data_IF_417380202826
#
_entry.id   IF_417380202826
#
_cell.length_a   1.000
_cell.length_b   1.000
_cell.length_c   1.000
_cell.angle_alpha   90.00
_cell.angle_beta   90.00
_cell.angle_gamma   90.00
#
_symmetry.space_group_name_H-M   'P 1'
#
loop_
_entity.id
_entity.type
_entity.pdbx_description
1 polymer ?
#
# COMPACT_ATOMS: atom_id res chain seq x y z
N UNK A 1 -2.82 -29.96 -22.29
CA UNK A 1 -1.94 -28.62 -22.35
C UNK A 1 -2.43 -27.76 -22.08
N UNK A 2 -1.67 -27.32 -20.82
CA UNK A 2 -2.78 -25.60 -20.27
C UNK A 2 -1.39 -25.63 -19.76
N UNK A 3 -0.51 -24.64 -20.38
CA UNK A 3 0.50 -23.92 -20.14
C UNK A 3 0.58 -22.68 -20.78
N UNK A 4 -0.73 -22.13 -20.53
CA UNK A 4 -0.68 -19.99 -20.97
C UNK A 4 -0.10 -19.52 -19.78
N UNK A 5 1.15 -19.29 -19.87
CA UNK A 5 1.37 -17.79 -19.27
C UNK A 5 0.19 -16.94 -19.72
N UNK A 6 -0.74 -16.20 -18.71
CA UNK A 6 -1.64 -15.00 -19.19
C UNK A 6 -0.65 -13.63 -19.66
N UNK A 7 -0.40 -13.66 -20.77
CA UNK A 7 0.15 -12.43 -21.56
C UNK A 7 -0.97 -11.59 -21.97
N UNK A 8 -0.94 -10.12 -21.02
CA UNK A 8 -1.60 -9.35 -21.56
C UNK A 8 -0.84 -8.39 -22.43
N UNK A 9 -0.09 -8.55 -22.92
CA UNK A 9 0.56 -7.89 -23.97
C UNK A 9 1.22 -8.41 -25.52
N UNK A 10 0.55 -9.17 -26.33
CA UNK A 10 1.09 -9.68 -27.62
C UNK A 10 0.06 -10.32 -28.32
N UNK A 11 -0.87 -9.45 -28.69
CA UNK A 11 -2.14 -9.82 -29.83
C UNK A 11 -3.48 -10.63 -29.05
N UNK A 12 -4.38 -10.06 -28.86
CA UNK A 12 -5.97 -10.35 -28.48
C UNK A 12 -6.07 -10.96 -27.08
N UNK A 13 -5.62 -11.12 -26.03
CA UNK A 13 -6.34 -10.68 -24.49
C UNK A 13 -7.37 -9.57 -24.11
N UNK A 14 -8.34 -9.53 -24.47
CA UNK A 14 -8.87 -8.50 -23.59
C UNK A 14 -10.02 -9.61 -22.41
N UNK A 15 -9.73 -9.26 -21.34
CA UNK A 15 -10.69 -9.78 -20.29
C UNK A 15 -11.82 -9.46 -19.85
N UNK A 16 -12.24 -8.08 -20.24
CA UNK A 16 -14.12 -8.04 -20.50
C UNK A 16 -14.67 -8.99 -22.05
N UNK A 17 -13.79 -9.19 -22.91
CA UNK A 17 -14.31 -9.96 -24.24
C UNK A 17 -13.92 -11.46 -23.63
N UNK A 18 -12.63 -11.70 -22.92
CA UNK A 18 -12.79 -13.17 -22.66
C UNK A 18 -13.86 -13.13 -21.39
N UNK A 19 -13.97 -12.32 -20.59
CA UNK A 19 -15.75 -12.46 -19.46
C UNK A 19 -16.84 -12.68 -20.52
N UNK A 20 -16.67 -12.07 -21.20
CA UNK A 20 -17.76 -12.09 -22.75
C UNK A 20 -17.96 -12.76 -23.16
N UNK A 21 -16.87 -13.87 -23.34
CA UNK A 21 -17.12 -14.92 -24.30
C UNK A 21 -17.34 -15.85 -23.27
N UNK A 22 -16.76 -16.07 -21.60
CA UNK A 22 -17.67 -17.02 -20.67
C UNK A 22 -19.28 -17.13 -20.89
N UNK A 23 -19.04 -16.06 -20.66
CA UNK A 23 -20.76 -15.43 -20.29
C UNK A 23 -22.10 -15.59 -21.50
N UNK A 24 -20.70 -16.24 -22.67
CA UNK A 24 -21.73 -16.07 -23.73
C UNK A 24 -21.77 -17.68 -24.36
N UNK A 25 -20.76 -18.13 -23.70
CA UNK A 25 -20.46 -19.89 -24.18
C UNK A 25 -20.86 -21.31 -23.39
N UNK A 26 -21.42 -20.26 -22.10
CA UNK A 26 -21.66 -21.48 -20.71
C UNK A 26 -23.11 -20.95 -20.44
N UNK A 27 -23.76 -21.75 -19.70
CA UNK A 27 -24.92 -21.62 -19.01
C UNK A 27 -24.76 -20.45 -17.55
N UNK A 28 -25.79 -19.56 -17.43
CA UNK A 28 -25.29 -19.05 -16.44
C UNK A 28 -25.29 -19.81 -14.42
N UNK A 29 -26.30 -20.73 -14.83
CA UNK A 29 -25.89 -21.64 -13.23
C UNK A 29 -24.80 -22.39 -13.57
N UNK A 30 -23.82 -22.68 -14.48
CA UNK A 30 -22.82 -23.77 -14.46
C UNK A 30 -21.54 -22.76 -13.85
N UNK A 31 -20.70 -23.81 -13.18
CA UNK A 31 -20.22 -23.60 -11.96
C UNK A 31 -17.92 -23.98 -12.57
N UNK A 32 -17.40 -22.70 -12.77
CA UNK A 32 -15.99 -22.72 -13.64
C UNK A 32 -15.20 -22.03 -12.48
N UNK A 33 -13.91 -22.55 -12.10
CA UNK A 33 -12.85 -22.38 -11.17
C UNK A 33 -12.51 -21.30 -12.15
N UNK A 34 -12.09 -20.24 -11.34
CA UNK A 34 -11.49 -18.69 -11.33
C UNK A 34 -10.23 -18.65 -11.77
N UNK A 35 -9.70 -18.66 -12.66
CA UNK A 35 -8.46 -18.65 -13.10
C UNK A 35 -7.13 -17.88 -12.15
N UNK A 36 -7.25 -17.06 -11.39
CA UNK A 36 -6.36 -16.36 -10.35
C UNK A 36 -6.41 -16.66 -9.47
N UNK A 37 -7.20 -17.39 -8.31
CA UNK A 37 -7.34 -17.94 -6.91
C UNK A 37 -8.14 -19.06 -7.25
N UNK A 38 -8.45 -20.03 -8.18
CA UNK A 38 -9.13 -21.71 -8.60
C UNK A 38 -10.62 -22.18 -7.55
N UNK A 39 -10.73 -20.44 -6.72
CA UNK A 39 -12.18 -20.45 -6.43
C UNK A 39 -13.34 -21.11 -7.19
N UNK A 40 -14.39 -21.63 -7.12
CA UNK A 40 -15.57 -21.91 -8.25
C UNK A 40 -16.38 -21.10 -8.02
N UNK A 41 -17.08 -20.27 -9.27
CA UNK A 41 -18.13 -19.45 -8.99
C UNK A 41 -19.21 -19.98 -10.30
N UNK A 42 -20.80 -19.61 -10.30
CA UNK A 42 -21.28 -19.66 -11.23
C UNK A 42 -21.09 -18.43 -12.35
N UNK A 43 -21.29 -19.05 -13.82
CA UNK A 43 -20.60 -18.02 -14.69
C UNK A 43 -21.71 -16.57 -14.35
N UNK A 44 -22.99 -16.65 -13.83
CA UNK A 44 -23.75 -15.27 -13.80
C UNK A 44 -23.26 -14.46 -12.33
N UNK A 45 -21.95 -14.88 -11.72
CA UNK A 45 -20.89 -14.34 -10.88
C UNK A 45 -19.72 -14.03 -11.15
N UNK A 46 -19.50 -14.77 -12.14
CA UNK A 46 -18.05 -14.86 -12.21
C UNK A 46 -17.27 -13.31 -12.94
N UNK A 47 -17.99 -12.93 -14.23
CA UNK A 47 -17.52 -11.87 -13.78
C UNK A 47 -17.44 -10.29 -12.68
N UNK A 48 -18.04 -10.34 -11.75
CA UNK A 48 -18.09 -9.84 -10.71
C UNK A 48 -17.00 -10.06 -9.86
N UNK A 49 -16.96 -11.30 -9.85
CA UNK A 49 -15.72 -11.88 -8.80
C UNK A 49 -14.32 -11.77 -9.78
N UNK A 50 -14.00 -11.65 -11.11
CA UNK A 50 -12.98 -11.41 -11.36
C UNK A 50 -12.73 -10.03 -11.66
N UNK A 51 -13.48 -9.28 -11.83
CA UNK A 51 -13.25 -7.77 -12.02
C UNK A 51 -12.85 -6.68 -10.77
N UNK A 52 -13.55 -7.40 -9.63
CA UNK A 52 -13.62 -6.59 -8.11
C UNK A 52 -12.70 -7.18 -7.24
N UNK A 53 -12.41 -8.75 -7.57
CA UNK A 53 -12.03 -9.58 -6.61
C UNK A 53 -10.15 -10.08 -6.89
N UNK A 54 -9.38 -9.86 -8.02
CA UNK A 54 -8.68 -9.81 -8.32
C UNK A 54 -7.24 -8.61 -8.81
N UNK A 55 -5.96 -8.41 -8.21
CA UNK A 55 -4.98 -7.29 -9.17
C UNK A 55 -4.59 -8.32 -10.48
N UNK A 56 -4.98 -7.20 -11.49
CA UNK A 56 -4.27 -7.51 -12.85
C UNK A 56 -2.63 -7.16 -13.17
N UNK A 57 -1.93 -7.50 -12.87
CA UNK A 57 -0.31 -6.94 -13.08
C UNK A 57 -0.34 -6.81 -14.57
N UNK A 58 0.42 -5.65 -14.85
CA UNK A 58 0.57 -5.65 -16.56
C UNK A 58 1.76 -6.23 -17.03
N UNK A 59 2.21 -7.13 -17.98
CA UNK A 59 3.18 -8.23 -17.93
C UNK A 59 4.32 -7.35 -18.70
N UNK A 60 4.07 -6.43 -19.42
CA UNK A 60 5.28 -5.61 -19.90
C UNK A 60 6.53 -5.35 -18.89
N UNK A 61 7.43 -5.78 -19.19
CA UNK A 61 8.72 -6.31 -18.32
C UNK A 61 9.08 -4.82 -17.52
N UNK A 62 8.92 -3.63 -18.20
CA UNK A 62 9.37 -2.30 -17.35
C UNK A 62 8.22 -1.25 -16.86
N UNK A 63 7.17 -2.29 -17.23
CA UNK A 63 5.73 -1.26 -17.10
C UNK A 63 5.19 -1.36 -15.47
N UNK A 64 5.04 -0.39 -14.60
CA UNK A 64 5.09 -0.62 -13.19
C UNK A 64 3.37 -0.14 -12.67
N UNK A 65 2.45 -1.10 -13.74
CA UNK A 65 0.84 -0.68 -13.62
C UNK A 65 0.52 -2.44 -13.04
N UNK A 66 -0.32 -1.87 -11.90
CA UNK A 66 -0.66 -3.06 -11.27
C UNK A 66 -2.26 -2.57 -11.03
N UNK A 67 -3.20 -3.74 -11.80
CA UNK A 67 -4.76 -2.99 -11.93
C UNK A 67 -5.26 -3.27 -10.84
N UNK A 68 -6.19 -2.37 -10.18
CA UNK A 68 -6.87 -2.38 -9.03
C UNK A 68 -8.36 -2.39 -9.30
N UNK A 69 -9.12 -2.68 -10.70
CA UNK A 69 -9.82 -3.05 -11.21
C UNK A 69 -9.66 -3.32 -12.85
N UNK A 70 -10.73 -4.29 -13.76
CA UNK A 70 -10.16 -4.50 -14.74
C UNK A 70 -10.21 -3.41 -15.93
N UNK A 71 -11.14 -2.49 -15.51
CA UNK A 71 -11.40 -1.23 -16.69
C UNK A 71 -10.06 -0.35 -16.61
N UNK A 72 -9.15 -0.31 -15.45
CA UNK A 72 -7.97 0.44 -15.54
C UNK A 72 -6.99 -0.10 -16.08
N UNK A 73 -7.13 -1.40 -16.04
CA UNK A 73 -6.36 -2.24 -17.51
C UNK A 73 -6.81 -1.69 -18.75
N UNK A 74 -8.08 -1.97 -18.94
CA UNK A 74 -8.62 -1.32 -20.34
C UNK A 74 -7.83 0.01 -20.76
N UNK A 75 -8.11 0.97 -19.88
CA UNK A 75 -7.89 2.37 -20.09
C UNK A 75 -6.25 2.51 -20.47
N UNK A 76 -5.40 1.88 -19.48
CA UNK A 76 -3.72 1.79 -19.40
C UNK A 76 -3.22 1.31 -20.76
N UNK A 77 -3.65 -0.10 -21.18
CA UNK A 77 -3.67 -0.48 -22.72
C UNK A 77 -3.99 0.28 -23.89
N UNK A 78 -5.09 1.16 -23.68
CA UNK A 78 -4.61 2.35 -24.42
C UNK A 78 -3.70 3.52 -24.79
N UNK A 79 -3.09 3.65 -23.45
CA UNK A 79 -2.39 4.81 -23.51
C UNK A 79 -0.84 3.69 -24.22
N UNK A 80 -0.83 2.63 -24.51
CA UNK A 80 0.50 2.44 -25.29
C UNK A 80 0.30 2.20 -26.58
N UNK A 81 -1.04 1.98 -26.91
CA UNK A 81 -1.69 2.36 -28.70
C UNK A 81 -1.64 3.30 -29.31
N UNK A 82 -1.56 4.88 -28.72
CA UNK A 82 -0.98 6.01 -29.25
C UNK A 82 0.15 6.32 -29.51
N UNK A 83 1.12 5.32 -29.65
CA UNK A 83 2.61 5.85 -30.28
C UNK A 83 3.25 5.22 -31.29
N UNK A 84 2.32 5.45 -32.82
CA UNK A 84 2.70 5.71 -34.14
C UNK A 84 2.88 7.31 -34.33
N UNK A 85 3.82 8.00 -34.98
CA UNK A 85 3.72 9.65 -35.02
C UNK A 85 3.11 10.31 -36.32
N UNK A 86 2.59 11.24 -35.93
CA UNK A 86 2.78 12.74 -37.02
C UNK A 86 2.13 14.12 -36.49
N UNK A 87 3.49 14.98 -36.67
CA UNK A 87 2.76 16.00 -36.43
C UNK A 87 2.63 17.18 -35.08
N UNK A 88 4.03 17.61 -34.95
CA UNK A 88 4.17 18.86 -34.15
C UNK A 88 2.96 20.00 -34.30
N UNK A 89 2.88 19.99 -32.56
CA UNK A 89 2.31 21.18 -32.24
C UNK A 89 2.49 21.13 -30.53
N UNK A 90 3.38 22.21 -30.29
CA UNK A 90 4.60 22.38 -28.65
C UNK A 90 2.64 22.54 -28.16
N UNK A 91 2.39 21.58 -27.00
CA UNK A 91 2.05 22.15 -25.60
C UNK A 91 2.59 21.04 -24.43
N UNK A 92 2.57 21.96 -23.80
CA UNK A 92 3.54 22.09 -22.59
C UNK A 92 3.16 20.99 -21.51
N UNK A 93 3.53 20.31 -21.22
CA UNK A 93 3.09 19.08 -20.05
C UNK A 93 3.36 20.01 -18.80
N UNK A 94 2.42 19.58 -18.25
CA UNK A 94 1.27 19.58 -16.92
C UNK A 94 2.17 19.72 -15.84
N UNK A 95 3.32 20.78 -15.56
CA UNK A 95 4.32 20.95 -14.78
C UNK A 95 3.13 20.06 -13.26
N UNK A 96 3.24 18.90 -12.70
CA UNK A 96 3.49 18.87 -11.27
C UNK A 96 3.88 19.82 -10.40
N UNK A 97 3.13 20.24 -9.81
CA UNK A 97 3.15 21.74 -9.00
C UNK A 97 4.46 21.40 -8.48
N UNK A 98 5.77 21.45 -8.58
CA UNK A 98 6.57 21.92 -7.41
C UNK A 98 5.97 22.88 -6.20
N UNK A 99 4.77 22.29 -5.96
CA UNK A 99 5.15 23.15 -4.19
C UNK A 99 6.18 22.55 -3.20
N UNK A 100 7.18 23.05 -4.00
CA UNK A 100 8.17 22.90 -2.81
C UNK A 100 8.34 23.67 -1.94
N UNK A 101 7.25 23.44 -0.96
CA UNK A 101 7.80 24.16 0.53
C UNK A 101 8.65 23.09 1.34
N UNK A 102 9.73 23.49 1.82
CA UNK A 102 10.42 23.21 3.49
C UNK A 102 9.81 22.01 4.26
N UNK A 103 8.99 21.14 3.93
CA UNK A 103 8.44 20.15 4.38
C UNK A 103 9.05 18.93 4.27
N UNK A 104 9.32 18.25 5.55
CA UNK A 104 9.94 16.92 6.08
C UNK A 104 10.55 16.03 4.88
N UNK A 105 9.49 15.59 4.23
CA UNK A 105 9.84 15.31 2.78
C UNK A 105 10.77 15.44 1.96
N UNK A 106 10.25 16.84 1.73
CA UNK A 106 11.57 17.37 0.70
C UNK A 106 13.03 17.07 1.12
N UNK A 107 13.15 17.94 2.54
CA UNK A 107 14.11 18.11 3.32
C UNK A 107 15.00 16.83 3.52
N UNK A 108 14.28 15.35 3.77
CA UNK A 108 14.84 13.99 3.49
C UNK A 108 15.00 14.11 2.52
N UNK A 109 14.21 13.63 1.44
CA UNK A 109 14.49 13.52 0.16
C UNK A 109 16.04 14.24 -0.64
N UNK A 110 16.32 15.42 0.02
CA UNK A 110 17.60 16.22 -0.45
C UNK A 110 18.59 15.72 -0.11
N UNK A 111 18.53 15.62 1.30
CA UNK A 111 19.34 15.01 2.10
C UNK A 111 20.02 13.73 1.78
N UNK A 112 19.49 12.79 1.93
CA UNK A 112 19.53 11.20 0.91
C UNK A 112 20.13 11.47 -0.57
N UNK A 113 19.69 12.57 -1.05
CA UNK A 113 20.61 12.83 -2.97
C UNK A 113 22.07 13.12 -2.20
N UNK A 114 22.30 13.86 -1.38
CA UNK A 114 23.62 14.30 -1.56
C UNK A 114 24.67 12.97 -1.44
N UNK A 115 24.29 12.48 -0.91
CA UNK A 115 25.59 11.13 -1.23
C UNK A 115 25.56 10.76 -2.68
N UNK A 116 26.86 10.54 -2.89
CA UNK A 116 27.27 11.01 -4.05
C UNK A 116 27.25 9.38 -4.65
N UNK A 117 27.04 8.22 -4.10
CA UNK A 117 26.46 6.85 -4.53
C UNK A 117 25.30 6.89 -4.52
N UNK A 118 23.94 7.58 -4.23
CA UNK A 118 22.40 7.60 -4.39
C UNK A 118 22.14 7.41 -5.88
N UNK A 119 21.65 6.50 -6.36
CA UNK A 119 21.08 6.21 -7.89
C UNK A 119 19.59 7.07 -7.25
N UNK A 120 18.14 6.49 -6.49
CA UNK A 120 17.12 7.05 -6.45
C UNK A 120 16.70 7.20 -5.21
N UNK A 121 16.38 8.39 -4.75
CA UNK A 121 15.58 8.06 -3.21
C UNK A 121 13.85 8.67 -3.84
N UNK A 122 13.38 7.97 -2.80
CA UNK A 122 12.07 8.06 -2.88
C UNK A 122 11.22 8.15 -0.90
N UNK A 123 10.62 9.17 -1.10
CA UNK A 123 10.14 9.44 0.31
C UNK A 123 8.83 10.09 0.13
N UNK A 124 8.34 9.33 1.08
CA UNK A 124 6.61 9.60 0.64
C UNK A 124 6.64 11.58 1.00
N UNK A 125 5.46 11.55 0.46
CA UNK A 125 4.87 12.97 -0.02
C UNK A 125 4.16 13.06 1.70
N UNK A 126 4.34 14.62 1.53
CA UNK A 126 3.93 15.01 3.39
C UNK A 126 4.04 14.45 5.01
N UNK A 127 5.10 13.82 4.90
CA UNK A 127 5.59 13.20 5.64
C UNK A 127 5.19 13.66 6.90
N UNK A 128 4.89 13.29 8.17
CA UNK A 128 4.42 13.97 9.42
C UNK A 128 4.67 12.43 10.37
N UNK A 129 5.70 12.73 11.36
CA UNK A 129 5.93 11.75 12.14
C UNK A 129 5.60 11.87 13.29
N UNK A 130 5.07 10.67 14.20
CA UNK A 130 4.69 10.74 15.56
C UNK A 130 5.54 9.98 16.56
N UNK A 131 6.19 9.83 17.81
CA UNK A 131 6.44 9.10 18.49
C UNK A 131 5.33 8.88 19.84
N UNK A 132 5.81 7.42 20.51
CA UNK A 132 5.14 7.01 21.83
C UNK A 132 5.79 7.99 22.94
N UNK A 133 4.85 8.19 23.35
CA UNK A 133 4.94 9.14 24.42
C UNK A 133 4.54 8.30 25.98
N UNK A 134 5.43 8.76 27.22
CA UNK A 134 4.91 7.90 28.05
C UNK A 134 3.42 7.26 28.49
N UNK A 135 2.30 8.08 28.13
CA UNK A 135 1.12 7.39 28.08
C UNK A 135 0.86 5.75 27.17
N UNK A 136 1.55 5.98 26.42
CA UNK A 136 1.21 4.80 25.26
C UNK A 136 2.37 3.59 24.95
N UNK A 137 3.69 4.20 26.17
CA UNK A 137 4.78 3.13 25.88
C UNK A 137 4.30 1.61 26.54
N UNK A 138 4.89 0.34 25.56
CA UNK A 138 4.85 -0.69 25.67
C UNK A 138 3.57 -0.73 24.90
N UNK A 139 2.51 -0.49 24.31
CA UNK A 139 1.52 -1.24 23.68
C UNK A 139 1.27 0.08 22.31
N UNK A 140 1.71 1.28 22.13
CA UNK A 140 1.23 2.38 20.92
C UNK A 140 2.16 2.33 20.08
N UNK A 141 2.84 1.07 19.66
CA UNK A 141 3.33 1.57 18.19
C UNK A 141 2.68 1.17 17.10
N UNK A 142 1.62 0.32 16.76
CA UNK A 142 0.52 0.51 15.89
C UNK A 142 -0.24 1.47 15.68
N UNK A 143 -0.78 2.16 17.13
CA UNK A 143 -1.64 3.33 16.37
C UNK A 143 -0.54 4.89 16.69
N UNK A 144 0.59 4.37 16.74
CA UNK A 144 1.26 5.91 16.66
C UNK A 144 1.74 5.79 14.80
N UNK A 145 1.98 4.60 14.76
CA UNK A 145 2.02 4.27 12.74
C UNK A 145 1.42 4.54 12.00
N UNK A 146 0.19 4.27 12.75
CA UNK A 146 -1.45 5.12 12.04
C UNK A 146 -1.63 6.23 11.96
N UNK A 147 -1.35 7.00 12.95
CA UNK A 147 -1.42 8.34 13.03
C UNK A 147 -0.14 9.00 11.95
N UNK A 148 0.98 8.66 12.03
CA UNK A 148 1.81 8.82 10.63
C UNK A 148 1.10 8.98 9.33
N UNK A 149 0.65 7.73 9.59
CA UNK A 149 -0.03 7.57 8.34
C UNK A 149 -1.19 8.47 7.76
N UNK A 150 -2.09 8.74 8.75
CA UNK A 150 -3.34 9.80 9.11
C UNK A 150 -2.49 10.98 8.27
N UNK A 151 -1.93 11.72 8.83
CA UNK A 151 -1.02 13.13 9.54
C UNK A 151 -0.80 13.05 7.78
N UNK A 152 -0.23 12.36 7.70
CA UNK A 152 0.88 12.94 6.18
C UNK A 152 -0.50 12.79 5.12
N UNK A 153 -1.40 11.43 4.99
CA UNK A 153 -2.50 11.13 3.81
C UNK A 153 -3.82 12.57 3.61
N UNK A 154 -3.87 13.24 4.79
CA UNK A 154 -5.09 14.10 5.50
C UNK A 154 -4.33 15.38 4.14
N UNK A 155 -2.99 15.55 3.97
CA UNK A 155 -2.84 16.71 3.33
C UNK A 155 -2.66 16.24 1.87
N UNK A 156 -2.83 15.14 1.29
CA UNK A 156 -3.41 15.12 -0.13
C UNK A 156 -5.12 15.07 -0.25
N UNK A 157 -5.27 15.70 -1.37
CA UNK A 157 -6.59 16.66 -1.21
C UNK A 157 -7.49 15.25 -1.15
N UNK A 158 -7.55 14.34 -2.18
CA UNK A 158 -8.79 13.23 -2.66
C UNK A 158 -8.83 12.33 -1.16
N UNK A 159 -7.59 11.53 -0.24
CA UNK A 159 -7.09 11.05 0.60
C UNK A 159 -7.87 12.13 1.80
N UNK A 160 -7.61 13.05 1.85
CA UNK A 160 -8.09 14.22 2.88
C UNK A 160 -9.55 14.50 2.79
N UNK A 161 -10.26 14.71 1.56
CA UNK A 161 -11.57 14.59 1.56
C UNK A 161 -12.21 13.49 2.02
N UNK A 162 -11.42 12.31 1.27
CA UNK A 162 -12.50 10.53 1.49
C UNK A 162 -12.08 10.66 3.30
N UNK A 163 -10.96 10.76 3.93
CA UNK A 163 -10.55 10.72 5.37
C UNK A 163 -11.24 11.37 6.32
N UNK A 164 -12.36 12.73 5.85
CA UNK A 164 -13.24 13.57 6.47
C UNK A 164 -12.64 14.15 7.51
N UNK A 165 -11.20 14.21 7.73
CA UNK A 165 -10.72 14.54 9.29
C UNK A 165 -9.76 15.53 9.48
N UNK A 166 -10.12 16.57 10.23
CA UNK A 166 -9.45 18.22 10.35
C UNK A 166 -8.16 18.02 10.60
N UNK A 167 -8.47 16.94 11.76
CA UNK A 167 -7.24 17.11 12.80
C UNK A 167 -6.39 15.36 13.07
N UNK A 168 -5.20 14.98 13.28
CA UNK A 168 -4.97 13.29 13.52
C UNK A 168 -5.53 13.34 14.98
N UNK A 169 -6.41 12.28 14.79
CA UNK A 169 -6.86 11.60 15.65
C UNK A 169 -5.82 11.25 17.00
N UNK A 170 -6.54 11.15 18.40
CA UNK A 170 -5.61 10.72 19.18
C UNK A 170 -5.51 8.80 19.46
N UNK A 171 -5.02 8.33 20.50
CA UNK A 171 -5.10 7.37 20.41
C UNK A 171 -6.62 6.45 20.62
N UNK A 172 -6.97 7.35 21.96
CA UNK A 172 -8.46 6.70 22.17
C UNK A 172 -9.49 6.82 21.21
N UNK A 173 -9.32 8.40 20.09
CA UNK A 173 -10.33 8.36 19.17
C UNK A 173 -10.30 7.20 17.95
N UNK A 174 -8.81 6.84 17.99
CA UNK A 174 -8.46 5.66 16.66
C UNK A 174 -9.14 4.31 17.46
N UNK A 175 -8.88 3.88 18.92
CA UNK A 175 -9.98 2.89 19.70
C UNK A 175 -11.23 2.67 19.07
N UNK A 176 -11.66 4.04 19.73
CA UNK A 176 -12.74 3.95 19.06
C UNK A 176 -13.48 3.90 18.13
N UNK A 177 -12.90 4.43 16.54
CA UNK A 177 -12.91 4.38 15.37
C UNK A 177 -12.94 3.32 14.83
N UNK A 178 -11.88 1.99 15.39
CA UNK A 178 -11.44 0.57 15.12
C UNK A 178 -13.03 0.38 15.67
N UNK A 179 -13.81 0.46 16.74
CA UNK A 179 -14.34 -0.43 17.33
C UNK A 179 -15.91 0.39 17.05
N UNK A 180 -15.66 0.78 16.37
CA UNK A 180 -16.71 1.94 15.17
C UNK A 180 -17.09 0.99 13.90
N UNK A 181 -16.02 0.64 13.04
CA UNK A 181 -15.56 -0.05 11.88
C UNK A 181 -16.15 -0.80 12.71
N UNK A 182 -15.87 -2.10 13.80
CA UNK A 182 -16.57 -3.33 13.63
C UNK A 182 -17.39 -3.30 14.58
N UNK A 183 -18.72 -2.59 14.67
CA UNK A 183 -20.05 -2.08 15.09
C UNK A 183 -20.59 -2.00 13.02
N UNK A 184 -19.62 -2.00 12.66
CA UNK A 184 -20.42 -1.68 10.96
C UNK A 184 -20.39 -2.92 10.20
N UNK A 185 -19.46 -3.80 10.85
CA UNK A 185 -19.45 -5.10 10.09
C UNK A 185 -17.80 -5.18 9.33
N UNK A 186 -16.87 -4.35 9.78
CA UNK A 186 -15.45 -4.65 9.19
C UNK A 186 -14.59 -5.66 10.43
N UNK A 187 -13.96 -6.69 9.77
CA UNK A 187 -13.35 -7.45 10.30
C UNK A 187 -14.01 -8.29 11.37
N UNK A 188 -15.12 -8.72 11.60
CA UNK A 188 -15.61 -9.48 13.09
C UNK A 188 -14.97 -10.65 13.77
N UNK A 189 -13.90 -11.50 13.00
CA UNK A 189 -12.65 -12.01 13.46
C UNK A 189 -11.66 -11.42 14.00
N UNK A 190 -10.92 -10.75 13.86
CA UNK A 190 -10.15 -9.49 14.34
C UNK A 190 -11.09 -8.91 15.73
N UNK A 191 -11.99 -8.57 15.15
CA UNK A 191 -12.47 -7.68 16.32
C UNK A 191 -13.26 -9.00 17.88
N UNK A 192 -13.30 -9.84 17.35
CA UNK A 192 -13.55 -11.03 18.20
C UNK A 192 -12.42 -11.50 18.82
N UNK A 193 -10.96 -11.63 18.33
CA UNK A 193 -9.89 -11.88 18.81
C UNK A 193 -9.64 -10.81 20.11
N UNK A 194 -9.94 -9.45 19.97
CA UNK A 194 -9.54 -8.32 20.69
C UNK A 194 -11.30 -8.06 21.47
N UNK A 195 -11.97 -8.95 21.72
CA UNK A 195 -13.15 -8.72 22.64
C UNK A 195 -13.80 -7.79 22.52
N UNK A 196 -13.96 -7.19 21.39
CA UNK A 196 -14.78 -6.08 20.19
C UNK A 196 -14.62 -4.92 21.42
N UNK A 197 -13.21 -4.67 21.94
CA UNK A 197 -13.04 -3.64 22.91
C UNK A 197 -11.57 -3.15 23.14
N UNK A 198 -11.16 -1.76 22.33
CA UNK A 198 -10.08 -0.77 22.23
C UNK A 198 -9.56 0.29 23.25
N UNK A 199 -10.94 0.67 23.71
CA UNK A 199 -11.18 2.32 24.19
C UNK A 199 -11.24 1.84 25.53
N UNK A 200 -9.89 2.37 26.37
CA UNK A 200 -9.45 2.39 27.36
C UNK A 200 -8.92 1.28 28.24
N UNK A 201 -7.99 0.31 26.75
CA UNK A 201 -7.39 -0.34 27.19
C UNK A 201 -6.47 -0.59 26.89
N UNK A 202 -4.74 -1.01 26.64
CA UNK A 202 -3.56 -0.73 26.29
C UNK A 202 -3.23 -2.13 25.35
N UNK A 203 -4.45 -2.59 24.55
CA UNK A 203 -4.12 -3.47 23.95
C UNK A 203 -3.06 -3.84 22.04
N UNK A 204 -3.02 -3.84 22.29
CA UNK A 204 -1.36 -3.53 20.65
C UNK A 204 -2.71 -4.27 19.58
N UNK A 205 -2.62 -3.54 19.13
CA UNK A 205 -3.14 -3.30 16.96
C UNK A 205 -2.41 -3.97 16.24
N UNK A 206 -2.78 -4.65 14.92
CA UNK A 206 -1.50 -4.78 14.28
C UNK A 206 -2.08 -4.36 13.15
N UNK A 207 -2.04 -5.36 11.88
CA UNK A 207 -2.07 -5.03 10.32
C UNK A 207 -3.67 -4.64 9.78
N UNK A 208 -4.10 -5.29 10.85
CA UNK A 208 -5.90 -5.63 10.24
C UNK A 208 -6.62 -4.51 10.68
N UNK A 209 -6.26 -4.13 12.06
CA UNK A 209 -7.04 -2.85 12.71
C UNK A 209 -6.68 -1.92 12.29
N UNK A 210 -5.65 -1.46 11.36
CA UNK A 210 -4.96 -0.27 10.67
C UNK A 210 -5.91 -0.57 9.34
N UNK A 211 -5.77 -1.56 8.71
CA UNK A 211 -6.25 -1.70 7.35
C UNK A 211 -8.59 -1.23 7.73
N UNK A 212 -8.77 -2.02 8.84
CA UNK A 212 -9.68 -1.48 9.07
C UNK A 212 -10.26 0.06 9.48
N UNK A 213 -9.85 0.28 9.86
CA UNK A 213 -9.41 2.13 10.60
C UNK A 213 -9.61 2.60 8.78
N UNK A 214 -8.49 2.39 8.49
CA UNK A 214 -8.45 3.24 6.96
C UNK A 214 -9.22 2.70 5.89
N UNK A 215 -9.72 1.92 5.80
CA UNK A 215 -11.04 1.21 4.85
C UNK A 215 -12.49 2.34 5.56
N UNK A 216 -12.62 1.77 6.82
CA UNK A 216 -13.66 2.47 6.97
C UNK A 216 -14.03 3.77 6.85
N UNK A 217 -13.00 4.33 6.70
CA UNK A 217 -12.50 6.33 6.58
C UNK A 217 -12.73 6.23 4.87
N UNK A 218 -12.75 5.48 4.10
CA UNK A 218 -12.84 5.24 2.66
C UNK A 218 -11.40 5.14 1.88
N UNK A 219 -10.34 5.13 2.48
CA UNK A 219 -9.56 4.30 2.23
C UNK A 219 -9.26 3.82 1.62
N UNK A 220 -9.11 3.24 0.37
CA UNK A 220 -8.53 2.23 -0.31
C UNK A 220 -6.99 1.43 0.17
N UNK A 221 -6.69 0.46 0.74
CA UNK A 221 -5.93 -0.05 1.18
C UNK A 221 -5.67 -1.67 0.68
N UNK A 222 -4.26 -2.03 0.53
CA UNK A 222 -4.12 -3.36 0.52
C UNK A 222 -3.16 -4.14 1.30
N UNK A 223 -3.36 -4.98 2.53
CA UNK A 223 -2.82 -5.69 3.12
C UNK A 223 -2.11 -6.86 2.62
N UNK A 224 -1.26 -6.59 2.96
CA UNK A 224 0.00 -7.63 2.04
C UNK A 224 1.12 -8.43 3.48
N UNK A 225 0.45 -9.69 3.06
CA UNK A 225 1.32 -10.59 3.77
C UNK A 225 2.77 -11.23 3.08
N UNK A 226 3.92 -11.11 4.18
CA UNK A 226 4.87 -11.47 3.39
C UNK A 226 5.11 -12.72 4.65
N UNK A 227 5.28 -14.12 3.52
CA UNK A 227 5.84 -15.42 4.69
C UNK A 227 7.29 -15.96 4.38
N UNK A 228 7.91 -16.74 5.10
CA UNK A 228 8.54 -17.63 4.41
C UNK A 228 7.97 -18.64 3.65
N UNK A 229 8.76 -18.58 1.85
CA UNK A 229 7.88 -19.70 1.10
C UNK A 229 8.67 -20.00 0.02
N UNK A 230 9.42 -21.54 0.36
CA UNK A 230 10.35 -22.03 -0.02
C UNK A 230 10.37 -21.67 -1.59
N UNK A 231 9.19 -21.73 -2.52
CA UNK A 231 8.71 -21.30 -4.07
C UNK A 231 9.04 -20.09 -4.34
N UNK A 232 8.74 -19.33 -3.69
CA UNK A 232 8.78 -17.86 -4.12
C UNK A 232 10.20 -17.18 -3.88
N UNK A 233 11.26 -17.81 -3.48
CA UNK A 233 12.84 -16.99 -3.02
C UNK A 233 12.57 -16.38 -1.63
N UNK A 234 13.69 -15.75 -1.74
CA UNK A 234 13.82 -15.15 -0.01
C UNK A 234 12.94 -13.92 0.18
N UNK A 235 12.14 -14.46 1.46
CA UNK A 235 11.53 -13.43 1.97
C UNK A 235 11.77 -11.80 2.13
N UNK A 236 13.53 -11.35 2.40
CA UNK A 236 13.77 -10.04 2.19
C UNK A 236 13.90 -9.70 1.09
N UNK A 237 14.14 -10.63 -0.17
CA UNK A 237 14.32 -9.98 -1.54
C UNK A 237 12.83 -9.47 -2.55
N UNK A 238 11.79 -10.37 -2.11
CA UNK A 238 10.33 -10.45 -2.64
C UNK A 238 9.70 -8.67 -1.45
N UNK A 239 10.00 -8.98 -0.57
CA UNK A 239 9.38 -7.21 0.26
C UNK A 239 10.18 -6.17 -0.40
N UNK A 240 11.12 -6.35 -0.17
CA UNK A 240 12.55 -5.08 -1.26
C UNK A 240 11.86 -4.67 -2.43
N UNK A 241 11.68 -5.47 -3.14
CA UNK A 241 10.69 -5.33 -4.73
C UNK A 241 9.62 -5.36 -4.50
N UNK A 242 9.02 -5.63 -4.05
CA UNK A 242 7.41 -5.21 -3.97
C UNK A 242 7.46 -3.75 -3.06
N UNK A 243 8.17 -3.22 -2.27
CA UNK A 243 8.11 -1.73 -1.52
C UNK A 243 8.95 -0.92 -2.67
N UNK A 244 9.91 -0.89 -3.21
CA UNK A 244 10.67 -0.31 -4.54
C UNK A 244 9.89 -0.23 -5.37
N UNK A 245 9.17 -1.05 -6.15
CA UNK A 245 8.04 -1.14 -6.49
C UNK A 245 6.59 0.08 -6.16
N UNK A 246 6.21 -0.14 -5.27
CA UNK A 246 4.74 0.23 -4.58
C UNK A 246 5.86 1.96 -5.02
N UNK A 247 6.85 2.58 -4.10
CA UNK A 247 7.07 3.67 -4.19
C UNK A 247 7.64 4.53 -6.32
N UNK A 248 7.58 3.37 -6.53
CA UNK A 248 7.60 3.85 -7.80
C UNK A 248 6.05 4.78 -8.49
N UNK A 249 5.19 4.24 -8.20
CA UNK A 249 3.60 4.37 -8.32
C UNK A 249 3.28 5.35 -7.56
N UNK A 250 3.43 5.10 -6.25
CA UNK A 250 2.86 5.37 -5.07
C UNK A 250 3.77 6.51 -4.22
N UNK A 251 3.28 7.24 -3.23
CA UNK A 251 3.99 8.35 -2.38
C UNK A 251 3.47 8.44 -0.63
N UNK A 252 2.68 7.28 -0.14
CA UNK A 252 2.27 7.37 0.75
C UNK A 252 2.96 6.45 1.36
N UNK A 253 3.22 7.17 2.87
CA UNK A 253 4.13 5.90 4.06
C UNK A 253 3.25 4.36 3.82
N UNK A 254 3.88 3.64 4.44
CA UNK A 254 3.46 2.06 5.00
C UNK A 254 3.03 1.73 6.04
N UNK A 255 2.62 0.84 6.71
CA UNK A 255 2.19 0.71 8.06
C UNK A 255 3.08 -0.60 8.15
N UNK A 256 4.16 -1.02 8.48
CA UNK A 256 5.07 -2.38 8.59
C UNK A 256 5.07 -3.19 9.48
N UNK A 257 4.29 -4.43 9.66
CA UNK A 257 3.93 -4.95 11.00
C UNK A 257 5.00 -6.51 11.01
N UNK A 258 5.62 -6.68 12.23
CA UNK A 258 5.86 -7.94 12.42
C UNK A 258 5.87 -8.46 13.56
N UNK A 259 5.69 -9.65 14.10
CA UNK A 259 5.59 -10.18 15.88
C UNK A 259 6.01 -9.24 16.70
N UNK A 260 5.27 -8.89 17.54
CA UNK A 260 5.78 -8.15 18.75
C UNK A 260 6.30 -6.24 18.68
N UNK A 261 5.86 -5.58 17.24
CA UNK A 261 6.47 -4.40 16.85
C UNK A 261 6.11 -4.07 15.50
N UNK A 262 5.64 -2.83 15.25
CA UNK A 262 5.26 -2.23 14.27
C UNK A 262 5.74 -0.65 13.79
N UNK A 263 6.45 -0.55 12.80
CA UNK A 263 7.02 0.51 12.12
C UNK A 263 6.28 1.06 10.94
N UNK A 264 6.78 2.57 10.41
CA UNK A 264 6.76 2.81 9.09
C UNK A 264 7.38 2.87 8.05
N UNK A 265 7.25 2.63 7.14
CA UNK A 265 8.45 2.79 5.95
C UNK A 265 7.85 3.77 5.57
N UNK A 266 8.63 4.96 5.43
CA UNK A 266 8.86 6.14 5.04
C UNK A 266 9.19 6.52 3.68
N UNK A 267 9.99 5.77 3.38
CA UNK A 267 10.58 5.80 1.82
C UNK A 267 11.62 4.46 1.21
N UNK A 268 12.23 4.64 0.12
CA UNK A 268 13.35 3.94 -0.17
C UNK A 268 14.45 4.71 -0.51
N UNK A 269 15.96 3.83 -0.61
CA UNK A 269 17.16 4.54 -1.46
C UNK A 269 17.70 3.30 -2.35
N UNK A 270 18.10 3.80 -3.19
CA UNK A 270 18.87 3.03 -4.13
C UNK A 270 20.15 3.44 -4.23
N UNK A 271 21.61 2.66 -3.75
CA UNK A 271 22.86 3.29 -4.18
C UNK A 271 23.51 2.14 -4.80
N UNK A 272 24.46 2.80 -6.15
CA UNK A 272 25.56 2.06 -6.84
C UNK A 272 25.47 0.54 -5.98
N UNK A 273 25.67 0.31 -4.49
CA UNK A 273 25.94 -1.07 -4.03
C UNK A 273 24.92 -1.74 -2.97
N UNK A 274 23.85 -0.82 -3.21
CA UNK A 274 22.71 -1.52 -2.18
C UNK A 274 21.28 -0.76 -2.05
N UNK A 275 20.47 -1.19 -2.14
CA UNK A 275 18.90 -0.84 -1.65
C UNK A 275 18.43 -0.57 -0.14
N UNK A 276 17.79 0.23 0.31
CA UNK A 276 17.33 -0.01 1.79
C UNK A 276 16.15 0.42 1.62
N UNK A 277 15.34 -0.01 2.40
CA UNK A 277 14.15 0.95 3.22
C UNK A 277 14.30 1.34 4.15
N UNK A 278 13.79 2.87 4.21
CA UNK A 278 13.85 3.62 5.09
C UNK A 278 12.83 3.56 5.78
N UNK A 279 13.11 2.99 6.81
CA UNK A 279 12.16 2.96 8.17
C UNK A 279 11.95 3.77 9.36
N UNK A 280 10.87 4.74 9.60
CA UNK A 280 10.85 5.08 11.05
C UNK A 280 10.20 4.42 12.16
N UNK A 281 10.87 4.31 13.27
CA UNK A 281 10.00 3.52 14.73
C UNK A 281 9.90 4.65 15.13
N UNK A 282 8.45 4.54 15.68
CA UNK A 282 7.86 5.33 16.55
C UNK A 282 8.66 5.55 18.15
N UNK A 283 9.59 4.40 18.63
CA UNK A 283 10.35 4.73 19.37
C UNK A 283 11.46 5.69 19.63
N UNK A 284 11.66 6.42 18.24
CA UNK A 284 12.66 7.19 18.19
C UNK A 284 12.02 8.47 18.09
N UNK A 285 12.73 9.72 19.02
CA UNK A 285 12.17 10.63 18.80
C UNK A 285 12.55 11.70 17.34
N UNK A 286 11.57 12.04 17.07
CA UNK A 286 11.11 13.27 15.81
C UNK A 286 12.58 13.93 15.60
N UNK A 287 12.55 14.39 16.62
CA UNK A 287 14.04 15.27 16.95
C UNK A 287 15.31 15.13 16.16
N UNK A 288 15.71 14.14 16.43
CA UNK A 288 16.79 13.34 15.84
C UNK A 288 16.68 13.22 14.87
N UNK A 289 15.76 12.90 13.56
CA UNK A 289 15.64 13.72 12.54
C UNK A 289 15.80 14.98 12.09
N UNK A 290 14.83 16.15 13.10
CA UNK A 290 15.37 17.02 12.24
C UNK A 290 16.99 17.61 12.78
N UNK A 291 17.40 17.32 13.92
CA UNK A 291 18.90 17.56 14.10
C UNK A 291 19.76 16.75 12.62
N UNK A 292 19.38 15.94 12.41
CA UNK A 292 20.17 15.40 11.17
C UNK A 292 20.04 16.18 10.21
N UNK A 293 18.65 16.93 9.45
CA UNK A 293 18.51 17.88 8.29
C UNK A 293 18.92 19.16 8.85
N UNK A 294 19.22 19.53 10.06
CA UNK A 294 19.57 20.37 10.20
C UNK A 294 20.82 20.87 10.19
N UNK A 295 22.01 20.12 10.66
CA UNK A 295 22.90 19.26 10.56
C UNK A 295 23.89 19.00 9.25
N UNK A 296 22.75 19.07 8.14
CA UNK A 296 22.73 18.80 6.47
C UNK A 296 24.11 17.26 6.62
N UNK A 297 23.51 16.66 7.87
CA UNK A 297 24.91 15.09 7.73
C UNK A 297 23.77 13.81 7.68
N UNK A 298 23.42 13.33 6.70
CA UNK A 298 23.17 11.86 6.03
C UNK A 298 23.21 10.80 7.07
N UNK A 299 24.58 10.55 7.88
CA UNK A 299 25.41 9.28 7.89
C UNK A 299 24.58 9.58 9.62
N UNK A 300 23.87 11.21 10.07
CA UNK A 300 23.19 10.73 11.25
C UNK A 300 21.76 9.88 10.92
N UNK A 301 21.23 10.02 9.74
CA UNK A 301 19.67 9.30 9.62
C UNK A 301 20.18 7.80 9.21
N UNK A 302 21.29 7.04 9.53
CA UNK A 302 21.60 5.80 9.29
C UNK A 302 20.55 5.00 10.01
N UNK A 303 19.83 4.90 11.05
CA UNK A 303 19.18 4.99 12.03
C UNK A 303 17.34 4.48 11.07
N UNK A 304 17.77 5.16 10.45
CA UNK A 304 16.71 4.81 9.09
C UNK A 304 16.57 3.85 8.04
N UNK A 305 17.77 3.52 8.01
CA UNK A 305 18.28 2.83 6.80
C UNK A 305 17.92 0.80 7.22
N UNK A 306 17.14 0.55 6.55
CA UNK A 306 16.87 -1.04 6.77
C UNK A 306 17.53 -1.64 5.68
N UNK A 307 18.44 -2.32 5.56
CA UNK A 307 19.00 -3.59 4.59
C UNK A 307 18.18 -5.15 4.39
N UNK A 308 18.22 -5.73 3.55
CA UNK A 308 17.80 -7.27 3.49
C UNK A 308 18.08 -7.70 4.60
N UNK A 309 19.33 -7.93 5.27
CA UNK A 309 19.99 -8.79 6.16
C UNK A 309 19.60 -8.16 7.03
N UNK A 310 19.08 -7.58 7.83
CA UNK A 310 18.33 -6.42 8.49
C UNK A 310 16.69 -7.14 9.13
N UNK A 311 16.37 -8.04 7.87
CA UNK A 311 14.55 -8.30 7.58
C UNK A 311 14.83 -10.38 8.30
N UNK A 312 14.94 -10.38 9.61
CA UNK A 312 15.55 -11.77 10.41
C UNK A 312 13.97 -12.59 10.60
N UNK A 313 12.53 -11.54 11.05
CA UNK A 313 11.29 -12.32 11.14
C UNK A 313 10.66 -13.04 9.88
N UNK A 314 10.07 -14.34 10.73
CA UNK A 314 9.23 -15.55 9.97
C UNK A 314 8.76 -14.87 8.89
N UNK A 315 7.79 -13.91 9.55
CA UNK A 315 6.64 -13.16 8.74
C UNK A 315 6.70 -11.81 8.71
N UNK A 316 5.84 -10.90 8.20
CA UNK A 316 5.83 -9.55 7.89
C UNK A 316 4.20 -9.55 7.09
N UNK A 317 3.84 -7.82 7.53
CA UNK A 317 2.50 -7.39 7.01
C UNK A 317 2.50 -5.75 6.74
N UNK A 318 2.24 -5.58 5.92
CA UNK A 318 2.19 -4.10 5.18
C UNK A 318 0.64 -3.71 4.70
N UNK A 319 -0.09 -2.88 4.85
CA UNK A 319 -0.54 -1.84 4.75
C UNK A 319 -0.34 -0.86 4.33
N UNK A 320 -0.93 -1.25 2.96
CA UNK A 320 -0.77 -0.36 1.74
C UNK A 320 -1.81 0.64 1.55
N UNK A 321 -1.70 2.28 1.14
CA UNK A 321 -2.23 3.01 0.54
C UNK A 321 -2.52 3.12 -0.99
N UNK A 322 -3.80 2.65 -0.98
CA UNK A 322 -3.67 2.61 -3.06
C UNK A 322 -4.54 3.89 -3.35
N UNK A 323 -5.33 4.88 -2.44
CA UNK A 323 -5.95 5.62 -3.23
C UNK A 323 -7.35 5.80 -2.08
N UNK A 324 -8.68 6.79 -2.84
CA UNK A 324 -9.56 6.46 -2.16
C UNK A 324 -10.69 5.27 -2.46
N UNK A 325 -10.93 4.59 -1.57
CA UNK A 325 -12.04 3.85 -1.52
C UNK A 325 -13.68 4.11 -2.05
N UNK A 326 -13.68 4.00 -3.37
CA UNK A 326 -15.55 3.98 -4.14
C UNK A 326 -16.71 3.63 -3.27
N UNK A 327 -17.43 4.26 -2.61
CA UNK A 327 -18.79 3.76 -1.73
C UNK A 327 -18.97 2.63 -2.24
N UNK A 328 -19.19 2.14 -3.64
CA UNK A 328 -19.52 0.59 -4.17
C UNK A 328 -18.61 -0.17 -3.94
N UNK A 329 -17.48 0.13 -3.30
CA UNK A 329 -16.91 -1.24 -2.80
C UNK A 329 -16.61 -1.11 -1.14
N UNK A 330 -16.72 -0.33 -0.39
CA UNK A 330 -17.00 -0.03 0.92
C UNK A 330 -17.57 -1.53 1.66
N UNK A 331 -18.72 -2.70 1.42
CA UNK A 331 -19.14 -3.08 2.10
C UNK A 331 -18.23 -4.57 1.76
N UNK A 332 -17.26 -4.39 0.42
CA UNK A 332 -16.47 -5.56 -0.26
C UNK A 332 -15.41 -5.39 0.85
N UNK A 333 -14.84 -4.25 1.14
CA UNK A 333 -13.82 -3.50 1.89
C UNK A 333 -13.94 -4.48 3.43
N UNK A 334 -15.10 -4.39 3.88
CA UNK A 334 -15.40 -4.95 5.28
C UNK A 334 -14.61 -6.21 5.57
N UNK A 335 -14.46 -7.30 4.38
CA UNK A 335 -13.85 -9.29 4.88
C UNK A 335 -12.69 -8.62 4.20
N UNK A 336 -11.48 -9.39 4.85
CA UNK A 336 -10.14 -9.62 4.08
C UNK A 336 -10.65 -10.39 3.15
N UNK A 337 -10.65 -10.12 1.73
CA UNK A 337 -10.37 -11.10 0.52
C UNK A 337 -9.21 -10.67 -0.39
N UNK A 338 -8.96 -11.37 -1.65
CA UNK A 338 -8.05 -11.41 -2.76
C UNK A 338 -8.38 -9.53 -2.90
N UNK A 339 -9.73 -8.70 -2.79
CA UNK A 339 -9.66 -7.98 -3.35
C UNK A 339 -9.17 -6.58 -2.53
N UNK A 340 -8.32 -6.45 -1.21
CA UNK A 340 -7.55 -5.93 -0.34
C UNK A 340 -7.07 -6.49 0.57
N UNK A 341 -6.72 -7.92 0.42
CA UNK A 341 -5.68 -8.99 0.94
C UNK A 341 -5.16 -9.63 0.06
N UNK A 342 -3.55 -9.71 0.13
CA UNK A 342 -2.56 -10.13 -0.87
C UNK A 342 -1.74 -11.23 0.25
N UNK A 343 -0.88 -12.39 -0.53
CA UNK A 343 -0.40 -13.11 -0.11
C UNK A 343 0.84 -12.80 -1.18
N UNK A 344 2.35 -12.43 -0.94
CA UNK A 344 3.47 -11.76 -1.37
C UNK A 344 4.38 -12.98 -1.53
#
# INVERSE_FOLDING_TARGET
MLDAAVECCGLDFDLLDWVNHIELSHSNSEILPCPACYVRFSVSSFRDHITNEHLFRCPYERCPFISISFETMASHTATHSETIPSTSTNNEKPSVSNSTGDNLSGRLSRLFSLNQHCLMVRIASNLCLHAISSEDRGYGCGYRNLQIIISSIRLDPDLGAALGLMVTPSITAIQSGIETAWRNGFDPDGAAQLHFSLKGTRKWIGATEVAVYLQSHFIRVELIDFERNAQRGPLPARLFDWVFNYFRSYSYPLYFQHAGHSRTIIGVEETRNSRFLLIYDPFVNPRRVEVALSSQNSSQLSFLRCSMSSLTEPAYQIVAIRGVLSSSHYDIAKTFTSFNHSAA
#
